data_IF_456398383632
#
_entry.id   IF_456398383632
#
_cell.length_a   1.000
_cell.length_b   1.000
_cell.length_c   1.000
_cell.angle_alpha   90.00
_cell.angle_beta   90.00
_cell.angle_gamma   90.00
#
_symmetry.space_group_name_H-M   'P 1'
#
loop_
_entity.id
_entity.type
_entity.pdbx_description
1 polymer ?
#
# COMPACT_ATOMS: atom_id res chain seq x y z
N UNK A 1 32.21 50.14 -27.71
CA UNK A 1 31.34 49.67 -27.36
C UNK A 1 31.50 48.14 -25.81
N UNK A 2 30.60 48.86 -25.12
CA UNK A 2 30.99 47.91 -23.41
C UNK A 2 29.17 47.22 -23.65
N UNK A 3 29.70 46.28 -23.49
CA UNK A 3 28.55 44.85 -23.55
C UNK A 3 28.12 44.54 -21.81
N UNK A 4 27.46 45.15 -21.33
CA UNK A 4 26.81 44.62 -20.27
C UNK A 4 26.32 43.07 -20.69
N UNK A 5 26.40 42.52 -19.66
CA UNK A 5 25.32 40.79 -19.98
C UNK A 5 24.80 41.37 -18.06
N UNK A 6 23.16 40.91 -18.69
CA UNK A 6 22.75 40.75 -17.81
C UNK A 6 22.49 39.50 -17.01
N UNK A 7 22.39 38.68 -16.10
CA UNK A 7 22.40 37.45 -15.41
C UNK A 7 20.97 37.19 -15.70
N UNK A 8 20.47 36.25 -16.63
CA UNK A 8 19.09 35.57 -16.92
C UNK A 8 18.63 34.58 -15.56
N UNK A 9 18.17 35.07 -14.19
CA UNK A 9 18.16 34.04 -13.13
C UNK A 9 17.05 33.38 -13.99
N UNK A 10 17.21 31.93 -14.03
CA UNK A 10 16.54 30.52 -14.68
C UNK A 10 15.37 30.89 -13.27
N UNK A 11 13.97 31.01 -13.11
CA UNK A 11 13.36 31.10 -11.87
C UNK A 11 12.69 29.48 -12.52
N UNK A 12 12.99 28.13 -11.80
CA UNK A 12 11.98 27.39 -12.14
C UNK A 12 11.29 27.68 -11.37
N UNK A 13 10.07 27.54 -11.68
CA UNK A 13 8.16 27.58 -11.65
C UNK A 13 7.78 26.16 -11.39
N UNK A 14 7.86 25.90 -9.85
CA UNK A 14 7.79 24.52 -9.55
C UNK A 14 6.09 24.69 -9.76
N UNK A 15 5.46 23.81 -10.81
CA UNK A 15 3.92 23.45 -10.89
C UNK A 15 3.63 22.40 -10.01
N UNK A 16 2.61 22.85 -9.67
CA UNK A 16 1.84 21.57 -8.73
C UNK A 16 1.61 20.40 -9.43
N UNK A 17 1.68 19.33 -9.17
CA UNK A 17 1.66 18.49 -9.89
C UNK A 17 1.05 17.16 -9.07
N UNK A 18 0.94 16.02 -9.97
CA UNK A 18 0.09 14.86 -9.14
C UNK A 18 1.30 13.06 -9.67
N UNK A 19 1.64 12.73 -9.08
CA UNK A 19 1.59 11.00 -9.63
C UNK A 19 1.01 10.29 -9.89
N UNK A 20 0.36 9.94 -10.97
CA UNK A 20 -0.82 9.10 -12.01
C UNK A 20 -0.46 7.67 -11.12
N UNK A 21 -1.54 7.47 -10.37
CA UNK A 21 -1.93 6.00 -9.78
C UNK A 21 -3.42 6.39 -8.86
N UNK A 22 -3.52 5.05 -8.29
CA UNK A 22 -4.32 4.51 -7.44
C UNK A 22 -3.80 4.50 -5.73
N UNK A 23 -3.95 4.99 -5.13
CA UNK A 23 -4.97 6.53 -5.12
C UNK A 23 -4.04 7.67 -5.76
N UNK A 24 -4.39 8.45 -6.39
CA UNK A 24 -3.44 9.83 -6.71
C UNK A 24 -2.94 10.29 -5.65
N UNK A 25 -1.15 10.31 -5.71
CA UNK A 25 -0.58 11.31 -4.88
C UNK A 25 -0.12 12.76 -5.35
N UNK A 26 -0.11 13.57 -4.16
CA UNK A 26 0.34 14.95 -3.97
C UNK A 26 1.65 14.87 -4.62
N UNK A 27 2.46 15.70 -5.23
CA UNK A 27 3.68 15.64 -5.80
C UNK A 27 4.36 16.59 -6.65
N UNK A 28 5.13 17.49 -5.91
CA UNK A 28 6.12 18.12 -7.01
C UNK A 28 7.52 18.35 -7.98
N UNK A 29 7.52 17.94 -8.83
CA UNK A 29 8.22 17.53 -9.74
C UNK A 29 9.43 18.63 -9.94
N UNK A 30 10.42 18.00 -10.34
CA UNK A 30 11.68 19.62 -10.46
C UNK A 30 12.07 19.18 -11.72
N UNK A 31 11.64 18.42 -12.61
CA UNK A 31 11.98 18.02 -14.23
C UNK A 31 13.62 16.86 -14.14
N UNK A 32 13.15 16.29 -15.23
CA UNK A 32 13.96 15.13 -15.41
C UNK A 32 13.63 13.64 -14.84
N UNK A 33 14.34 12.66 -14.89
CA UNK A 33 13.58 11.30 -14.30
C UNK A 33 15.03 10.39 -14.06
N UNK A 34 14.75 9.61 -13.07
CA UNK A 34 15.87 8.50 -12.38
C UNK A 34 15.40 7.06 -13.37
N UNK A 35 16.49 6.55 -14.08
CA UNK A 35 16.41 5.26 -14.80
C UNK A 35 16.17 4.15 -13.40
N UNK A 36 15.26 3.28 -13.80
CA UNK A 36 15.03 1.98 -12.39
C UNK A 36 16.50 1.28 -12.78
N UNK A 37 16.96 1.42 -13.61
CA UNK A 37 18.49 0.32 -14.00
C UNK A 37 19.29 1.45 -12.88
N UNK A 38 19.09 2.23 -12.59
CA UNK A 38 20.33 3.16 -12.17
C UNK A 38 20.08 3.03 -10.26
N UNK A 39 18.96 1.78 -9.88
CA UNK A 39 18.79 1.50 -8.38
C UNK A 39 19.49 0.05 -8.24
N UNK A 40 19.97 0.05 -7.42
CA UNK A 40 21.01 -1.31 -7.03
C UNK A 40 20.80 -1.66 -6.10
N UNK A 41 20.24 -1.01 -5.19
CA UNK A 41 19.90 -1.75 -3.62
C UNK A 41 18.77 -1.15 -2.92
N UNK A 42 17.88 -1.95 -1.66
CA UNK A 42 17.00 -1.31 -0.93
C UNK A 42 18.27 -1.04 0.34
N UNK A 43 17.80 0.38 1.16
CA UNK A 43 18.64 0.50 2.57
C UNK A 43 17.22 0.47 2.84
N UNK A 44 17.59 -0.17 4.64
CA UNK A 44 16.46 -0.37 5.63
C UNK A 44 17.02 0.59 6.57
N UNK A 45 16.82 1.78 7.21
CA UNK A 45 17.06 2.18 8.22
C UNK A 45 17.68 1.25 9.43
N UNK A 46 18.99 1.43 9.99
CA UNK A 46 19.27 0.34 11.03
C UNK A 46 18.42 0.78 12.44
N UNK A 47 18.13 1.15 12.42
CA UNK A 47 17.35 2.30 13.74
C UNK A 47 16.15 1.91 13.56
N UNK A 48 15.30 1.63 12.16
CA UNK A 48 13.80 1.34 12.67
C UNK A 48 13.80 -0.28 11.84
N UNK A 49 14.51 -1.04 11.38
CA UNK A 49 14.16 -1.83 10.61
C UNK A 49 13.63 -3.26 11.18
N UNK A 50 13.37 -2.98 12.98
CA UNK A 50 12.47 -4.12 13.32
C UNK A 50 11.79 -2.83 14.53
N UNK A 51 11.02 -1.72 13.78
CA UNK A 51 9.87 -1.27 13.97
C UNK A 51 8.92 -2.14 13.36
N UNK A 52 7.82 -1.48 13.86
CA UNK A 52 6.56 -1.87 13.92
C UNK A 52 5.69 -0.79 13.77
N UNK A 53 4.28 -0.45 12.97
CA UNK A 53 2.89 -0.05 13.39
C UNK A 53 2.03 -0.47 14.49
N UNK A 54 2.52 0.44 16.13
CA UNK A 54 1.41 0.25 17.28
C UNK A 54 0.55 0.96 17.15
N UNK A 55 -0.37 2.00 16.18
CA UNK A 55 -1.22 3.34 16.14
C UNK A 55 -2.42 2.18 14.89
N UNK A 56 -2.37 1.08 14.62
CA UNK A 56 -2.66 0.67 13.49
C UNK A 56 -4.05 -0.48 14.16
N UNK A 57 -4.81 -1.12 13.61
CA UNK A 57 -5.47 -1.99 13.85
C UNK A 57 -4.58 -3.58 13.41
N UNK A 58 -3.84 -3.80 12.99
CA UNK A 58 -3.39 -5.15 13.05
C UNK A 58 -2.58 -5.38 14.19
N UNK A 59 -3.17 -6.58 14.43
CA UNK A 59 -2.66 -7.57 15.80
C UNK A 59 -1.27 -7.65 15.43
N UNK A 60 -0.74 -8.01 14.38
CA UNK A 60 0.65 -8.68 14.29
C UNK A 60 1.22 -8.12 13.11
N UNK A 61 1.72 -6.72 13.10
CA UNK A 61 2.03 -5.69 12.11
C UNK A 61 3.74 -6.29 11.63
N UNK A 62 4.18 -6.21 10.65
CA UNK A 62 4.89 -6.24 10.24
C UNK A 62 6.14 -5.82 10.17
N UNK A 63 7.06 -5.92 10.62
CA UNK A 63 8.48 -4.73 10.46
C UNK A 63 8.74 -4.07 9.38
N UNK A 64 9.29 -3.07 9.33
CA UNK A 64 9.81 -2.25 8.06
C UNK A 64 11.30 -3.16 7.40
N UNK A 65 11.66 -4.09 8.11
CA UNK A 65 12.59 -5.08 7.31
C UNK A 65 11.56 -6.04 6.71
N UNK A 66 10.63 -6.59 7.25
CA UNK A 66 9.43 -7.48 6.32
C UNK A 66 9.20 -6.86 5.13
N UNK A 67 8.50 -5.59 5.34
CA UNK A 67 7.60 -4.79 4.62
C UNK A 67 9.17 -4.42 2.83
N UNK A 68 10.47 -4.04 3.29
CA UNK A 68 11.13 -3.57 2.09
C UNK A 68 11.24 -5.11 2.00
N UNK A 69 11.83 -6.85 2.62
CA UNK A 69 12.29 -7.98 1.72
C UNK A 69 10.90 -7.79 0.89
N UNK A 70 9.78 -8.21 1.25
CA UNK A 70 8.37 -8.08 0.12
C UNK A 70 8.50 -6.82 -0.38
N UNK A 71 8.90 -5.65 -0.38
CA UNK A 71 9.09 -5.21 -1.57
C UNK A 71 10.01 -5.38 -2.52
N UNK A 72 11.26 -6.08 -2.07
CA UNK A 72 12.37 -6.21 -3.06
C UNK A 72 11.51 -7.43 -4.00
N UNK A 73 10.87 -8.49 -3.10
CA UNK A 73 10.08 -9.89 -4.28
C UNK A 73 9.47 -8.90 -5.47
N UNK A 74 8.56 -8.02 -4.77
CA UNK A 74 7.78 -7.12 -6.05
C UNK A 74 8.08 -6.92 -6.75
N UNK A 75 9.55 -5.90 -7.04
CA UNK A 75 10.34 -5.52 -7.62
C UNK A 75 10.96 -6.64 -8.68
N UNK A 76 11.02 -7.92 -8.20
CA UNK A 76 11.99 -8.59 -9.10
C UNK A 76 10.64 -9.36 -9.69
N UNK A 77 9.61 -9.69 -9.52
CA UNK A 77 8.72 -10.35 -10.02
C UNK A 77 7.91 -9.44 -11.18
N UNK A 78 7.56 -8.12 -11.12
CA UNK A 78 6.87 -7.20 -11.47
C UNK A 78 7.99 -6.49 -12.85
N UNK A 79 8.74 -6.00 -12.22
CA UNK A 79 10.13 -5.18 -13.35
C UNK A 79 11.19 -6.14 -13.46
N UNK A 80 11.43 -7.39 -13.08
CA UNK A 80 12.61 -8.13 -13.25
C UNK A 80 14.16 -6.98 -12.54
N UNK A 81 13.45 -6.45 -11.98
CA UNK A 81 14.66 -5.77 -10.63
C UNK A 81 15.26 -6.31 -9.42
N UNK A 82 16.20 -7.29 -9.64
CA UNK A 82 16.54 -7.97 -8.47
C UNK A 82 17.34 -7.25 -8.02
N UNK A 83 16.89 -6.44 -6.57
CA UNK A 83 17.48 -5.49 -5.81
C UNK A 83 17.56 -6.04 -4.37
N UNK A 84 19.33 -5.84 -4.09
CA UNK A 84 19.51 -6.67 -2.34
C UNK A 84 19.09 -5.30 -1.46
N UNK A 85 18.69 -6.21 -0.77
CA UNK A 85 18.31 -5.57 1.10
C UNK A 85 19.74 -5.41 1.75
N UNK A 86 19.84 -3.91 2.10
CA UNK A 86 20.62 -4.06 3.10
C UNK A 86 20.28 -3.26 4.74
N UNK A 87 20.97 -3.11 5.71
CA UNK A 87 20.55 -2.21 6.86
C UNK A 87 21.66 -0.94 6.89
N UNK A 88 21.22 -0.01 7.14
CA UNK A 88 22.42 1.18 7.27
C UNK A 88 21.67 2.45 7.68
N UNK A 89 22.10 3.50 7.49
CA UNK A 89 21.84 4.58 8.60
C UNK A 89 21.92 5.67 7.76
N UNK A 90 22.20 5.57 6.29
CA UNK A 90 22.01 6.74 5.52
C UNK A 90 21.24 6.05 3.84
N UNK A 91 20.94 6.91 3.38
CA UNK A 91 20.68 7.13 1.53
C UNK A 91 22.39 6.91 1.37
N UNK A 92 22.43 6.36 0.04
CA UNK A 92 23.36 5.91 -0.87
C UNK A 92 23.07 6.15 -2.26
N UNK A 93 24.17 6.20 -3.08
CA UNK A 93 24.12 6.64 -4.28
C UNK A 93 23.35 5.38 -4.90
N UNK A 94 21.97 5.45 -6.04
CA UNK A 94 21.62 4.45 -6.02
C UNK A 94 20.30 3.11 -5.30
N UNK A 95 20.42 3.96 -4.65
CA UNK A 95 20.02 3.01 -3.73
C UNK A 95 18.09 3.69 -3.28
N UNK A 96 17.17 2.63 -2.60
CA UNK A 96 16.14 3.15 -2.50
C UNK A 96 16.41 3.34 -0.69
N UNK A 97 16.18 4.68 -0.22
CA UNK A 97 16.32 3.96 1.63
C UNK A 97 14.89 4.14 2.00
N UNK A 98 14.65 3.33 3.41
CA UNK A 98 13.49 2.89 3.56
C UNK A 98 13.94 3.85 5.14
N UNK A 99 13.12 4.67 5.48
CA UNK A 99 13.31 5.16 6.89
C UNK A 99 11.92 5.58 7.47
N UNK A 100 12.09 6.18 9.37
CA UNK A 100 10.59 6.77 9.58
C UNK A 100 11.45 7.97 10.26
N UNK A 101 10.00 9.09 10.01
CA UNK A 101 9.95 10.41 10.76
C UNK A 101 8.84 10.54 11.63
N UNK A 102 8.95 11.92 11.68
CA UNK A 102 8.35 12.81 12.85
C UNK A 102 6.65 12.23 12.45
N UNK A 103 5.60 11.19 12.92
CA UNK A 103 4.23 10.97 12.16
C UNK A 103 3.56 12.13 12.98
N UNK A 104 3.63 13.09 13.31
CA UNK A 104 3.15 14.26 13.39
C UNK A 104 3.31 15.31 12.45
N UNK A 105 3.85 14.96 11.54
CA UNK A 105 3.93 15.35 9.85
C UNK A 105 2.95 15.30 8.78
N UNK A 106 1.80 14.05 9.52
CA UNK A 106 1.14 13.42 8.39
C UNK A 106 -0.18 13.80 8.80
N UNK A 107 -1.29 14.17 8.22
CA UNK A 107 -2.40 14.14 9.00
C UNK A 107 -3.29 13.75 7.83
N UNK A 108 -4.67 13.30 8.57
CA UNK A 108 -5.64 12.79 8.03
C UNK A 108 -6.49 13.95 7.61
N UNK A 109 -7.83 13.50 6.49
CA UNK A 109 -8.82 14.76 6.44
C UNK A 109 -9.19 15.59 7.65
N UNK A 110 -9.50 15.39 8.84
CA UNK A 110 -9.62 15.40 10.13
C UNK A 110 -8.43 16.34 10.85
N UNK A 111 -7.72 16.39 10.31
CA UNK A 111 -6.44 17.10 10.82
C UNK A 111 -5.87 16.11 11.75
N UNK A 112 -5.93 14.50 12.45
CA UNK A 112 -5.42 14.00 13.36
C UNK A 112 -4.14 13.20 12.72
N UNK A 113 -3.50 12.94 13.18
CA UNK A 113 -2.06 11.91 13.27
C UNK A 113 -2.46 10.99 12.51
N UNK A 114 -1.75 10.69 11.57
CA UNK A 114 -1.46 9.30 10.46
C UNK A 114 -0.75 8.64 10.97
N UNK A 115 -0.63 7.21 11.14
CA UNK A 115 0.45 6.33 10.92
C UNK A 115 0.75 5.54 9.79
N UNK A 116 -0.43 5.86 8.99
CA UNK A 116 -0.14 5.65 6.95
C UNK A 116 0.43 6.61 6.63
N UNK A 117 0.67 7.88 7.01
CA UNK A 117 1.39 8.47 6.33
C UNK A 117 2.85 8.69 5.23
N UNK A 118 3.36 8.86 4.52
CA UNK A 118 4.52 9.06 3.96
C UNK A 118 4.95 10.20 2.97
N UNK A 119 6.15 10.27 2.89
CA UNK A 119 7.23 11.34 2.50
C UNK A 119 7.97 10.58 0.87
N UNK A 120 7.69 11.23 -0.21
CA UNK A 120 8.46 10.28 -0.93
C UNK A 120 9.26 11.22 -1.57
N UNK A 121 10.95 11.50 -1.86
CA UNK A 121 10.87 12.13 -2.48
C UNK A 121 12.44 11.11 -3.56
N UNK A 122 12.44 11.60 -4.74
CA UNK A 122 13.40 11.07 -6.01
C UNK A 122 14.68 12.05 -6.21
N UNK A 123 15.59 11.80 -6.57
CA UNK A 123 16.53 12.89 -7.02
C UNK A 123 17.32 11.98 -8.02
N UNK A 124 18.49 12.58 -8.61
CA UNK A 124 19.53 11.66 -9.34
C UNK A 124 20.34 10.69 -8.92
N UNK A 125 20.60 10.53 -7.34
CA UNK A 125 21.51 9.91 -6.67
C UNK A 125 20.28 8.69 -5.59
N UNK A 126 18.87 8.98 -6.06
CA UNK A 126 18.18 8.09 -5.32
C UNK A 126 16.84 7.87 -5.27
N UNK A 127 15.82 7.38 -4.42
CA UNK A 127 14.94 7.32 -3.82
C UNK A 127 15.06 7.57 -2.18
N UNK A 128 14.20 8.39 -1.28
CA UNK A 128 14.20 8.15 -0.31
C UNK A 128 12.82 8.21 0.35
N UNK A 129 12.45 7.02 1.12
CA UNK A 129 10.90 7.10 1.31
C UNK A 129 10.48 7.27 3.21
N UNK A 130 9.86 8.12 4.01
CA UNK A 130 10.07 8.43 5.08
C UNK A 130 8.76 7.92 5.35
N UNK A 131 8.21 7.06 5.59
CA UNK A 131 7.11 7.14 6.67
C UNK A 131 6.86 7.49 7.95
N UNK A 132 5.44 7.73 8.65
CA UNK A 132 5.56 7.70 9.83
C UNK A 132 5.43 6.93 10.77
N UNK A 133 5.27 5.50 10.25
CA UNK A 133 5.31 4.78 10.80
C UNK A 133 5.62 3.17 9.48
N UNK A 134 6.53 1.93 9.99
CA UNK A 134 6.97 1.18 8.90
C UNK A 134 5.23 1.09 7.64
N UNK A 135 4.38 0.87 8.50
CA UNK A 135 3.18 0.69 7.68
C UNK A 135 2.89 2.18 6.54
N UNK A 136 3.41 3.36 6.68
CA UNK A 136 3.33 4.42 6.33
C UNK A 136 4.32 4.30 5.30
N UNK A 137 5.91 3.96 5.56
CA UNK A 137 6.83 3.13 4.83
C UNK A 137 6.22 2.42 3.38
N UNK A 138 5.47 1.63 3.81
CA UNK A 138 5.11 0.14 3.25
C UNK A 138 3.93 0.71 1.83
N UNK A 139 3.06 1.86 2.55
CA UNK A 139 2.46 2.49 1.71
C UNK A 139 2.87 3.99 0.62
N UNK A 140 4.20 4.07 1.18
CA UNK A 140 5.52 4.25 0.07
C UNK A 140 5.83 3.78 -1.35
N UNK A 141 6.32 2.64 -0.52
CA UNK A 141 6.60 1.48 -1.89
C UNK A 141 5.72 1.07 -2.60
N UNK A 142 4.35 1.41 -2.63
CA UNK A 142 3.21 1.11 -3.41
C UNK A 142 3.27 2.02 -4.58
N UNK A 143 3.55 3.14 -4.09
CA UNK A 143 3.41 4.26 -4.98
C UNK A 143 4.43 4.05 -5.89
N UNK A 144 5.80 4.22 -5.32
CA UNK A 144 6.92 3.95 -5.70
C UNK A 144 6.70 2.80 -7.14
N UNK A 145 6.47 1.49 -6.78
CA UNK A 145 5.86 0.56 -7.97
C UNK A 145 5.46 1.02 -9.01
N UNK A 146 3.96 1.53 -8.20
CA UNK A 146 3.03 2.01 -9.09
C UNK A 146 4.10 2.99 -10.60
N UNK A 147 4.45 4.39 -10.02
CA UNK A 147 5.58 5.15 -10.70
C UNK A 147 6.14 3.93 -11.72
N UNK A 148 6.85 2.89 -11.10
CA UNK A 148 7.91 2.33 -11.75
C UNK A 148 7.22 1.98 -13.01
N UNK A 149 5.86 1.22 -12.93
CA UNK A 149 5.14 0.55 -13.84
C UNK A 149 4.73 1.02 -14.85
N UNK A 150 4.00 2.79 -14.15
CA UNK A 150 3.33 3.52 -15.55
C UNK A 150 4.13 4.21 -16.21
N UNK A 151 5.29 4.52 -15.38
CA UNK A 151 6.86 5.39 -16.24
C UNK A 151 7.69 4.35 -16.67
N UNK A 152 6.82 3.38 -17.15
CA UNK A 152 7.84 1.91 -17.95
C UNK A 152 9.42 2.07 -17.06
N UNK A 153 9.60 1.90 -16.02
CA UNK A 153 11.41 2.04 -15.41
C UNK A 153 11.71 3.70 -15.41
N UNK A 154 11.26 4.56 -15.41
CA UNK A 154 11.65 5.89 -15.17
C UNK A 154 11.01 6.76 -14.34
N UNK A 155 11.12 7.02 -13.61
CA UNK A 155 11.06 7.57 -11.92
C UNK A 155 10.94 9.07 -12.46
N UNK A 156 9.69 10.00 -11.97
CA UNK A 156 10.22 11.35 -12.53
C UNK A 156 10.73 12.10 -10.84
N UNK A 157 11.56 12.96 -11.33
CA UNK A 157 12.50 13.49 -10.03
C UNK A 157 11.35 14.51 -8.86
N UNK A 158 11.56 14.47 -8.25
CA UNK A 158 10.57 15.26 -6.88
C UNK A 158 10.09 14.82 -5.60
N UNK A 159 9.30 15.27 -5.14
CA UNK A 159 9.15 15.46 -3.76
C UNK A 159 7.66 15.58 -3.23
N UNK A 160 7.02 14.49 -2.52
CA UNK A 160 5.51 14.52 -2.16
C UNK A 160 5.35 13.89 -0.68
N UNK A 161 3.85 14.14 -0.39
CA UNK A 161 3.47 13.37 1.22
C UNK A 161 2.41 13.24 0.99
N UNK A 162 2.17 11.61 1.18
CA UNK A 162 0.73 11.54 0.93
C UNK A 162 0.59 10.76 2.49
N UNK A 163 -0.96 10.60 2.90
CA UNK A 163 -1.75 10.26 4.01
C UNK A 163 -2.69 9.81 3.87
N UNK A 164 -3.28 8.76 3.96
CA UNK A 164 -4.97 8.74 3.87
C UNK A 164 -5.98 9.85 4.37
N UNK A 165 -6.97 10.10 4.01
CA UNK A 165 -8.26 10.70 4.08
C UNK A 165 -9.17 10.12 5.35
N UNK A 166 -9.26 9.10 5.40
CA UNK A 166 -9.59 7.90 6.17
C UNK A 166 -8.73 6.91 6.71
N UNK A 167 -9.11 6.48 8.35
CA UNK A 167 -8.15 5.26 8.82
C UNK A 167 -8.81 3.82 8.00
N UNK A 168 -10.25 3.99 7.81
CA UNK A 168 -10.15 2.52 7.57
C UNK A 168 -11.16 2.55 6.54
N UNK A 169 -10.16 1.91 4.67
CA UNK A 169 -10.32 1.41 3.44
C UNK A 169 -10.72 0.38 3.17
N UNK A 170 -12.11 0.03 3.41
CA UNK A 170 -12.12 -1.83 3.73
C UNK A 170 -12.76 -2.42 2.45
N UNK A 171 -12.89 -3.70 1.62
CA UNK A 171 -13.63 -4.33 1.16
C UNK A 171 -14.10 -5.32 1.76
N UNK A 172 -15.66 -5.36 1.53
CA UNK A 172 -16.56 -6.62 2.01
C UNK A 172 -16.77 -7.55 0.52
N UNK A 173 -16.27 -8.63 0.17
CA UNK A 173 -16.20 -9.40 -0.25
C UNK A 173 -18.17 -10.00 -0.11
N UNK A 174 -19.24 -9.32 -1.25
CA UNK A 174 -20.80 -9.81 -1.06
C UNK A 174 -20.56 -10.98 -0.62
N UNK A 175 -21.57 -11.38 0.31
CA UNK A 175 -21.91 -12.36 1.27
C UNK A 175 -23.19 -13.04 0.19
N UNK A 176 -23.45 -12.42 -0.40
CA UNK A 176 -24.92 -13.41 -1.20
C UNK A 176 -24.95 -14.58 -1.84
N UNK A 177 -25.75 -15.19 -1.29
CA UNK A 177 -25.50 -16.46 -2.04
C UNK A 177 -25.98 -16.48 -3.88
N UNK A 178 -25.59 -15.92 -4.45
CA UNK A 178 -26.09 -15.75 -5.57
C UNK A 178 -24.33 -15.47 -6.06
N UNK A 179 -23.64 -14.98 -5.37
CA UNK A 179 -22.39 -14.39 -6.07
C UNK A 179 -21.11 -14.86 -6.37
N UNK A 180 -21.06 -15.62 -7.66
CA UNK A 180 -19.95 -17.21 -8.21
C UNK A 180 -18.69 -15.92 -8.01
N UNK A 181 -17.70 -16.38 -6.82
CA UNK A 181 -17.13 -17.49 -7.01
C UNK A 181 -16.96 -18.19 -5.82
N UNK A 182 -18.38 -18.01 -4.78
CA UNK A 182 -18.62 -18.83 -3.59
C UNK A 182 -19.62 -19.68 -3.90
N UNK A 183 -20.43 -19.65 -4.80
CA UNK A 183 -21.93 -20.15 -4.65
C UNK A 183 -21.80 -21.71 -4.77
N UNK A 184 -20.78 -22.69 -5.23
CA UNK A 184 -20.79 -23.99 -5.01
C UNK A 184 -19.11 -24.57 -4.45
N UNK A 185 -18.43 -24.05 -3.93
CA UNK A 185 -17.53 -24.51 -2.69
C UNK A 185 -16.64 -23.60 -2.14
N UNK A 186 -15.54 -23.80 -1.08
CA UNK A 186 -14.96 -23.33 -0.25
C UNK A 186 -14.08 -22.08 -1.08
N UNK A 187 -14.25 -20.48 -0.50
CA UNK A 187 -13.01 -20.30 -0.99
C UNK A 187 -11.90 -20.32 -0.89
N UNK A 188 -10.98 -20.77 -1.68
CA UNK A 188 -9.28 -21.32 -1.37
C UNK A 188 -8.58 -20.17 -0.26
N UNK A 189 -8.05 -20.42 0.21
CA UNK A 189 -7.26 -19.53 1.38
C UNK A 189 -6.16 -18.92 0.54
N UNK A 190 -5.09 -19.41 -0.57
CA UNK A 190 -4.67 -18.51 -1.87
C UNK A 190 -5.56 -17.22 -2.01
N UNK A 191 -6.65 -17.45 -2.47
CA UNK A 191 -7.62 -16.92 -3.20
C UNK A 191 -7.79 -15.63 -1.74
N UNK A 192 -7.79 -16.10 -0.61
CA UNK A 192 -8.20 -14.39 0.33
C UNK A 192 -6.58 -13.69 0.48
N UNK A 193 -5.56 -14.40 0.30
CA UNK A 193 -4.59 -14.38 0.34
C UNK A 193 -3.86 -13.21 -0.33
N UNK A 194 -4.40 -13.52 -1.98
CA UNK A 194 -4.26 -12.59 -3.34
C UNK A 194 -5.05 -11.50 -3.40
N UNK A 195 -6.64 -11.63 -2.98
CA UNK A 195 -7.06 -10.61 -2.51
C UNK A 195 -6.90 -9.20 -1.18
N UNK A 196 -6.17 -9.71 -0.04
CA UNK A 196 -5.10 -9.16 0.29
C UNK A 196 -4.53 -8.14 -0.16
N UNK A 197 -3.87 -9.41 -0.76
CA UNK A 197 -2.12 -8.17 -1.79
C UNK A 197 -2.98 -7.52 -2.43
N UNK A 198 -4.24 -7.46 -3.24
CA UNK A 198 -4.79 -6.96 -4.18
C UNK A 198 -5.09 -5.51 -3.73
N UNK A 199 -5.96 -5.85 -2.35
CA UNK A 199 -5.95 -4.45 -1.64
C UNK A 199 -4.96 -3.38 -1.31
N UNK A 200 -3.95 -4.50 -0.87
CA UNK A 200 -2.77 -3.65 -0.33
C UNK A 200 -2.20 -3.00 -1.34
N UNK A 201 -1.84 -3.53 -2.90
CA UNK A 201 -1.82 -2.25 -4.24
C UNK A 201 -2.18 -1.44 -4.03
N UNK A 202 -3.08 -1.37 -3.80
CA UNK A 202 -4.27 0.55 -4.24
C UNK A 202 -4.39 0.69 -2.64
N UNK A 203 -3.51 1.14 -1.59
CA UNK A 203 -3.73 0.95 0.00
C UNK A 203 -4.85 0.78 0.67
N UNK A 204 -5.44 -0.33 0.52
CA UNK A 204 -7.01 -0.62 1.27
C UNK A 204 -6.64 -1.55 2.26
N UNK A 205 -6.96 -1.21 3.24
CA UNK A 205 -6.39 -1.84 4.81
C UNK A 205 -7.23 -2.42 5.64
N UNK A 206 -8.28 -3.20 5.27
CA UNK A 206 -9.10 -3.77 5.91
C UNK A 206 -9.99 -4.61 5.00
N UNK A 207 -10.07 -6.10 5.37
CA UNK A 207 -10.66 -7.18 4.62
C UNK A 207 -11.53 -7.61 5.47
N UNK A 208 -12.78 -7.30 5.40
CA UNK A 208 -14.17 -7.89 6.25
C UNK A 208 -14.53 -9.38 5.41
N UNK A 209 -14.26 -10.07 6.25
CA UNK A 209 -14.83 -11.29 5.87
C UNK A 209 -16.50 -11.73 6.63
N UNK A 210 -17.10 -12.19 5.79
CA UNK A 210 -18.44 -12.47 6.01
C UNK A 210 -18.32 -14.27 6.27
N UNK A 211 -17.86 -14.76 7.12
CA UNK A 211 -18.17 -16.32 7.73
C UNK A 211 -19.27 -16.88 7.87
N UNK A 212 -20.26 -16.41 8.03
CA UNK A 212 -21.54 -16.79 8.80
C UNK A 212 -22.63 -15.99 7.79
N UNK A 213 -23.53 -16.79 6.75
CA UNK A 213 -24.43 -15.99 6.54
C UNK A 213 -25.43 -17.08 6.27
N UNK A 214 -27.08 -17.11 6.05
CA UNK A 214 -28.07 -17.67 5.16
C UNK A 214 -28.60 -17.53 4.24
N UNK A 215 -29.25 -17.62 3.44
CA UNK A 215 -30.11 -17.28 2.51
C UNK A 215 -31.37 -16.06 2.74
N UNK A 216 -31.53 -15.40 1.88
CA UNK A 216 -32.61 -14.92 2.31
C UNK A 216 -34.19 -15.54 2.45
N UNK A 217 -34.21 -14.98 3.92
CA UNK A 217 -35.62 -15.61 4.35
C UNK A 217 -37.10 -14.82 4.64
N UNK A 218 -37.49 -14.72 3.36
CA UNK A 218 -38.71 -14.08 3.82
C UNK A 218 -39.95 -14.77 4.54
N UNK A 219 -40.20 -14.17 5.70
CA UNK A 219 -40.91 -14.33 6.41
C UNK A 219 -42.69 -14.35 6.82
N UNK A 220 -42.70 -13.66 5.53
CA UNK A 220 -44.26 -13.28 4.75
C UNK A 220 -44.72 -14.65 4.30
N UNK A 221 -43.60 -15.19 3.08
CA UNK A 221 -43.86 -15.96 2.59
C UNK A 221 -43.50 -17.23 2.52
N UNK A 222 -42.55 -17.57 3.59
CA UNK A 222 -41.92 -18.95 3.60
C UNK A 222 -42.40 -19.78 4.89
N UNK A 223 -43.13 -20.70 4.81
CA UNK A 223 -43.63 -21.78 5.89
C UNK A 223 -42.43 -21.93 6.45
N UNK A 224 -42.03 -22.24 8.06
CA UNK A 224 -41.30 -22.73 8.75
C UNK A 224 -40.72 -23.76 8.20
N UNK A 225 -40.99 -24.78 7.84
CA UNK A 225 -40.08 -25.91 6.91
C UNK A 225 -38.93 -25.53 6.01
N UNK A 226 -40.06 -24.06 5.04
CA UNK A 226 -39.01 -23.59 4.17
C UNK A 226 -38.06 -22.67 4.19
N UNK A 227 -38.17 -22.24 5.50
CA UNK A 227 -36.85 -21.36 6.20
C UNK A 227 -36.12 -22.25 6.87
N UNK A 228 -36.35 -23.08 7.65
CA UNK A 228 -35.70 -24.15 8.10
C UNK A 228 -34.92 -25.16 6.58
N UNK A 229 -34.87 -25.12 5.83
CA UNK A 229 -34.69 -25.24 4.06
C UNK A 229 -33.63 -24.26 3.51
N UNK A 230 -33.13 -23.35 4.09
CA UNK A 230 -32.69 -22.20 3.18
C UNK A 230 -31.25 -22.98 3.87
N UNK A 231 -30.34 -22.59 2.27
CA UNK A 231 -28.80 -22.67 2.59
C UNK A 231 -28.64 -21.48 3.52
N UNK A 232 -27.98 -21.95 5.02
CA UNK A 232 -26.63 -21.61 5.63
C UNK A 232 -25.45 -22.12 5.88
N UNK A 233 -24.47 -21.13 6.10
CA UNK A 233 -23.23 -21.79 6.40
C UNK A 233 -22.37 -21.76 7.50
N UNK A 234 -21.60 -21.75 7.90
CA UNK A 234 -20.79 -20.91 8.99
C UNK A 234 -19.20 -21.77 8.63
N UNK A 235 -18.35 -21.07 8.34
CA UNK A 235 -16.95 -21.11 7.35
C UNK A 235 -15.83 -21.70 8.16
N UNK A 236 -15.61 -21.52 9.44
CA UNK A 236 -15.09 -21.59 10.99
C UNK A 236 -14.91 -23.22 10.71
N UNK A 237 -13.72 -23.87 11.04
CA UNK A 237 -13.41 -24.97 12.01
C UNK A 237 -14.45 -24.61 12.98
N UNK A 238 -15.31 -25.83 13.47
CA UNK A 238 -16.50 -26.07 14.80
C UNK A 238 -16.03 -27.23 15.01
N UNK A 239 -15.80 -27.43 16.47
CA UNK A 239 -15.92 -29.09 17.05
C UNK A 239 -17.50 -30.11 17.28
N UNK A 240 -18.54 -28.21 17.06
CA UNK A 240 -19.74 -28.38 16.81
C UNK A 240 -20.47 -29.37 15.50
N UNK A 241 -20.97 -30.76 15.85
CA UNK A 241 -21.68 -31.58 14.76
C UNK A 241 -22.52 -30.65 13.99
N UNK A 242 -23.54 -29.42 14.52
CA UNK A 242 -24.56 -29.29 14.14
C UNK A 242 -23.78 -27.66 12.93
N UNK A 243 -22.40 -27.78 13.12
CA UNK A 243 -21.79 -26.60 12.06
C UNK A 243 -20.86 -26.95 11.42
N UNK A 244 -20.90 -28.47 11.09
CA UNK A 244 -20.11 -29.30 10.02
C UNK A 244 -20.35 -28.80 8.70
N UNK A 245 -19.74 -28.22 7.90
CA UNK A 245 -20.49 -27.40 6.66
C UNK A 245 -18.90 -27.87 5.59
#
# INVERSE_FOLDING_TARGET
>A
MRFTLLPISLVLTAAASSLPGLPTVPYTTTGGTLPSASLTKIIVSSEFAESVDEAGQTLIPPTLRSFATTFASDLGSVLNLDITIELGDAAEQGSIFLTLGDAKLYKDAAGRESSEGYSLNVTIDGVLITGASPLGAWWGTRTLLQQLILGHGELKLGYGTDSPGFPIRGMMPGAGAGARPSARGPTPEPFLVEMCAYMSFFKQNTFQLHLSDNLYNNVAIYSRERTLSLYAAFRLLSDDPSLEG
#
